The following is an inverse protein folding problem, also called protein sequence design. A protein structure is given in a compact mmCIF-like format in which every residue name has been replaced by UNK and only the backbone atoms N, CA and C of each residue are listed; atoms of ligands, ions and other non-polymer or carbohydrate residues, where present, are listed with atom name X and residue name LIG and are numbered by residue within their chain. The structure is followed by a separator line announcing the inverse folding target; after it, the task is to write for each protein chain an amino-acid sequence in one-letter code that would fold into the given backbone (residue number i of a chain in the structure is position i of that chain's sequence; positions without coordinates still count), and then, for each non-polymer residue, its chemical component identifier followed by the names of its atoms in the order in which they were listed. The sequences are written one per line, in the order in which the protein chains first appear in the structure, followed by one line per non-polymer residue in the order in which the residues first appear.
data_IF_071935513320
#
_entry.id   IF_071935513320
#
_cell.length_a   1.000
_cell.length_b   1.000
_cell.length_c   1.000
_cell.angle_alpha   90.00
_cell.angle_beta   90.00
_cell.angle_gamma   90.00
#
_symmetry.space_group_name_H-M   'P 1'
#
loop_
_entity.id
_entity.type
_entity.pdbx_description
1 polymer ?
#
# COMPACT_ATOMS: atom_id res chain seq x y z
N UNK A 1 -13.01 -7.55 0.00
CA UNK A 1 -12.43 -8.72 -0.16
C UNK A 1 -13.06 -9.34 1.02
N UNK A 2 -13.44 -10.67 0.87
CA UNK A 2 -13.42 -11.57 2.27
C UNK A 2 -12.62 -10.95 3.65
N UNK A 3 -11.56 -11.16 3.33
CA UNK A 3 -11.15 -11.20 4.46
C UNK A 3 -10.92 -9.18 5.71
N UNK A 4 -11.61 -8.42 4.77
CA UNK A 4 -11.38 -7.25 4.88
C UNK A 4 -12.53 -6.63 5.73
N UNK A 5 -13.78 -7.20 5.75
CA UNK A 5 -15.03 -6.60 6.46
C UNK A 5 -15.41 -7.46 7.75
N UNK A 6 -15.24 -8.71 7.85
CA UNK A 6 -15.73 -9.51 8.89
C UNK A 6 -14.76 -10.50 9.28
N UNK A 7 -14.26 -10.87 8.74
CA UNK A 7 -13.68 -12.70 9.05
C UNK A 7 -12.17 -12.80 8.76
N UNK A 8 -11.19 -11.80 7.77
CA UNK A 8 -9.75 -12.28 8.02
C UNK A 8 -9.12 -13.23 7.20
N UNK A 9 -7.65 -13.32 6.91
CA UNK A 9 -7.05 -14.46 6.24
C UNK A 9 -7.55 -15.45 6.72
N UNK A 10 -7.52 -15.92 7.86
CA UNK A 10 -7.26 -17.56 8.28
C UNK A 10 -8.81 -18.09 8.13
N UNK A 11 -9.92 -17.88 8.02
CA UNK A 11 -10.84 -17.66 8.24
C UNK A 11 -11.63 -19.04 7.45
N UNK A 12 -13.14 -19.61 7.38
CA UNK A 12 -13.44 -20.80 6.76
C UNK A 12 -13.76 -20.45 5.31
N UNK A 13 -14.80 -19.17 5.33
CA UNK A 13 -14.85 -18.29 4.20
C UNK A 13 -13.59 -17.89 3.44
N UNK A 14 -12.91 -17.69 3.51
CA UNK A 14 -11.44 -17.16 3.33
C UNK A 14 -10.72 -18.58 2.43
N UNK A 15 -11.10 -19.79 3.27
CA UNK A 15 -10.40 -20.91 2.87
C UNK A 15 -11.32 -21.66 1.63
N UNK A 16 -12.38 -21.11 1.63
CA UNK A 16 -14.04 -21.28 0.75
C UNK A 16 -13.51 -20.99 -0.51
N UNK A 17 -13.67 -19.43 -0.40
CA UNK A 17 -12.91 -18.32 -1.54
C UNK A 17 -11.29 -18.95 -2.35
N UNK A 18 -10.60 -19.13 -1.79
CA UNK A 18 -9.59 -20.08 -1.89
C UNK A 18 -9.72 -20.93 -2.69
N UNK A 19 -10.31 -22.06 -1.95
CA UNK A 19 -11.33 -23.72 -2.90
C UNK A 19 -11.40 -22.89 -4.42
N UNK A 20 -12.55 -22.04 -4.07
CA UNK A 20 -13.18 -21.61 -5.48
C UNK A 20 -12.35 -21.23 -6.33
N UNK A 21 -11.46 -20.13 -6.14
CA UNK A 21 -10.68 -19.48 -6.62
C UNK A 21 -9.35 -20.73 -7.85
N UNK A 22 -9.17 -21.89 -6.83
CA UNK A 22 -8.33 -22.45 -7.43
C UNK A 22 -9.27 -23.86 -8.76
N UNK A 23 -10.28 -24.23 -8.53
CA UNK A 23 -11.88 -24.37 -9.12
C UNK A 23 -11.72 -23.43 -10.42
N UNK A 24 -11.82 -22.21 -10.24
CA UNK A 24 -12.24 -21.48 -11.14
C UNK A 24 -10.92 -21.11 -12.13
N UNK A 25 -9.73 -21.13 -11.84
CA UNK A 25 -8.49 -20.48 -12.30
C UNK A 25 -8.01 -22.19 -13.02
N UNK A 26 -8.40 -23.95 -12.77
CA UNK A 26 -8.69 -24.45 -13.42
C UNK A 26 -9.51 -24.77 -14.29
N UNK A 27 -11.03 -24.15 -14.52
CA UNK A 27 -11.75 -24.15 -15.61
C UNK A 27 -10.82 -23.41 -16.80
N UNK A 28 -11.20 -21.82 -16.17
CA UNK A 28 -10.57 -21.13 -17.24
C UNK A 28 -9.48 -21.31 -18.33
N UNK A 29 -8.08 -21.84 -17.37
CA UNK A 29 -6.94 -22.63 -17.89
C UNK A 29 -7.67 -23.76 -18.86
N UNK A 30 -8.34 -24.66 -18.65
CA UNK A 30 -8.98 -25.15 -19.49
C UNK A 30 -9.62 -24.66 -20.57
N UNK A 31 -10.44 -23.96 -20.76
CA UNK A 31 -10.92 -23.16 -21.38
C UNK A 31 -10.02 -22.68 -22.66
N UNK A 32 -9.30 -21.86 -22.38
CA UNK A 32 -7.45 -21.44 -23.09
C UNK A 32 -7.27 -22.07 -23.99
N UNK A 33 -6.99 -22.99 -22.50
CA UNK A 33 -6.01 -24.07 -23.87
C UNK A 33 -6.33 -24.89 -24.77
N UNK A 34 -8.07 -25.02 -24.80
CA UNK A 34 -9.20 -25.61 -25.93
C UNK A 34 -9.03 -25.09 -26.76
N UNK A 35 -8.89 -23.88 -26.45
CA UNK A 35 -9.28 -22.62 -27.58
C UNK A 35 -8.03 -21.93 -28.84
N UNK A 36 -7.07 -21.90 -27.78
CA UNK A 36 -5.62 -21.65 -28.74
C UNK A 36 -4.81 -22.36 -28.88
N UNK A 37 -4.95 -23.68 -27.71
CA UNK A 37 -3.77 -24.89 -27.65
C UNK A 37 -2.68 -24.06 -26.51
N UNK A 38 -2.42 -25.42 -26.15
CA UNK A 38 -1.61 -25.37 -24.85
C UNK A 38 -0.15 -24.83 -25.06
N UNK A 39 0.41 -24.80 -26.02
CA UNK A 39 1.41 -24.39 -26.21
C UNK A 39 1.34 -22.88 -26.67
N UNK A 40 0.52 -22.54 -26.71
CA UNK A 40 -0.05 -20.98 -26.84
C UNK A 40 -0.24 -19.98 -25.89
N UNK A 41 -0.29 -21.03 -24.30
CA UNK A 41 -0.31 -20.12 -23.15
C UNK A 41 0.06 -19.82 -22.10
N UNK A 42 0.69 -18.88 -22.03
CA UNK A 42 1.40 -18.55 -20.39
C UNK A 42 0.91 -17.71 -19.98
N UNK A 43 0.97 -18.40 -18.20
CA UNK A 43 -0.04 -17.93 -17.29
C UNK A 43 0.80 -17.33 -16.25
N UNK A 44 0.27 -16.01 -15.70
CA UNK A 44 1.10 -15.63 -14.34
C UNK A 44 0.32 -15.63 -13.39
N UNK A 45 0.10 -16.02 -12.40
CA UNK A 45 -0.62 -15.57 -11.24
C UNK A 45 0.12 -15.03 -9.93
N UNK A 46 -0.46 -13.86 -9.38
CA UNK A 46 0.32 -13.11 -8.54
C UNK A 46 -1.17 -12.64 -7.51
N UNK A 47 -0.54 -11.83 -6.00
CA UNK A 47 -1.39 -10.93 -5.73
C UNK A 47 -0.63 -9.37 -5.74
N UNK A 48 -1.31 -8.45 -5.59
CA UNK A 48 -1.33 -7.63 -5.63
C UNK A 48 -0.69 -7.12 -4.42
N UNK A 49 -0.88 -7.65 -3.35
CA UNK A 49 -0.86 -7.87 -1.75
C UNK A 49 -0.79 -9.17 -0.67
N UNK A 50 -0.33 -9.02 0.14
CA UNK A 50 -1.26 -10.11 1.00
C UNK A 50 -2.16 -9.28 2.42
N UNK A 51 -1.72 -9.98 3.73
CA UNK A 51 -2.33 -9.20 4.44
C UNK A 51 -1.91 -10.05 5.77
N UNK A 52 -1.97 -9.22 7.14
CA UNK A 52 -1.97 -9.33 8.69
C UNK A 52 -3.21 -10.86 8.97
N UNK A 53 -2.83 -11.23 10.10
CA UNK A 53 -4.09 -11.64 10.31
C UNK A 53 -5.02 -10.94 11.01
N UNK A 54 -6.50 -11.58 11.40
CA UNK A 54 -7.30 -10.90 12.49
C UNK A 54 -6.86 -9.87 13.93
N UNK A 55 -6.65 -8.48 13.81
CA UNK A 55 -6.33 -8.04 15.47
C UNK A 55 -7.17 -8.88 16.48
N UNK A 56 -8.07 -9.45 16.44
CA UNK A 56 -8.97 -10.18 17.15
C UNK A 56 -7.73 -11.42 17.70
N UNK A 57 -7.27 -11.86 16.85
CA UNK A 57 -6.62 -13.53 16.65
C UNK A 57 -5.27 -12.93 17.42
N UNK A 58 -4.87 -11.20 17.20
CA UNK A 58 -3.43 -11.25 17.52
C UNK A 58 -3.52 -10.68 19.07
N UNK A 59 -4.93 -10.27 19.67
CA UNK A 59 -5.16 -10.16 20.60
C UNK A 59 -5.14 -11.19 21.72
N UNK A 60 -5.53 -12.73 21.21
CA UNK A 60 -5.77 -13.62 21.41
C UNK A 60 -4.35 -14.23 22.15
N UNK A 61 -3.27 -13.74 20.66
CA UNK A 61 -1.99 -14.23 21.16
C UNK A 61 -0.86 -13.30 22.01
N UNK A 62 -1.67 -12.39 23.18
CA UNK A 62 -0.71 -11.41 23.70
C UNK A 62 -0.15 -10.43 22.50
N UNK A 63 -0.78 -9.98 21.34
CA UNK A 63 -0.34 -8.48 21.19
C UNK A 63 -1.47 -7.71 21.60
N UNK A 64 -1.08 -6.28 22.68
CA UNK A 64 -1.79 -5.65 23.17
C UNK A 64 -1.76 -4.04 21.65
N UNK A 65 -3.42 -3.94 21.72
CA UNK A 65 -3.81 -2.57 20.44
C UNK A 65 -3.22 -3.10 19.18
N UNK A 66 -3.34 -3.93 18.82
CA UNK A 66 -2.87 -4.26 17.46
C UNK A 66 -3.27 -3.82 15.59
N UNK A 67 -4.75 -2.54 16.24
CA UNK A 67 -5.14 -1.97 15.40
C UNK A 67 -5.14 -0.50 15.79
N UNK A 68 -5.53 0.22 14.96
CA UNK A 68 -5.94 1.93 14.78
C UNK A 68 -6.87 1.97 13.99
N UNK A 69 -7.95 2.83 14.08
CA UNK A 69 -9.33 3.39 13.56
C UNK A 69 -8.58 4.21 12.39
N UNK A 70 -8.51 3.93 10.80
CA UNK A 70 -7.98 5.52 10.06
C UNK A 70 -8.86 6.62 10.48
N UNK A 71 -9.78 6.60 10.92
CA UNK A 71 -10.26 7.86 11.67
C UNK A 71 -10.18 8.39 12.82
N UNK A 72 -9.25 7.91 13.52
CA UNK A 72 -8.17 8.38 14.51
C UNK A 72 -6.97 9.17 14.22
N UNK A 73 -6.89 8.27 13.20
CA UNK A 73 -5.57 9.44 12.10
C UNK A 73 -5.83 10.55 11.68
N UNK A 74 -6.80 10.66 11.24
CA UNK A 74 -7.78 11.38 10.23
C UNK A 74 -8.42 12.55 11.15
N UNK A 75 -9.15 12.28 12.08
CA UNK A 75 -9.76 13.31 13.14
C UNK A 75 -8.40 13.45 14.04
N UNK A 76 -7.29 13.80 14.04
CA UNK A 76 -6.33 14.13 14.91
C UNK A 76 -5.30 14.82 14.04
N UNK A 77 -5.28 14.59 12.78
CA UNK A 77 -4.70 15.96 11.69
C UNK A 77 -5.40 16.85 11.22
N UNK A 78 -6.75 16.61 11.40
CA UNK A 78 -7.91 17.84 11.27
C UNK A 78 -7.90 18.77 12.05
N UNK A 79 -8.28 17.66 14.09
CA UNK A 79 -7.76 18.81 14.51
C UNK A 79 -6.98 20.05 14.77
N UNK A 80 -6.00 19.17 14.39
CA UNK A 80 -4.56 20.28 14.49
C UNK A 80 -4.42 21.05 13.81
N UNK A 81 -4.48 20.78 12.36
CA UNK A 81 -4.86 21.31 11.04
C UNK A 81 -5.70 22.98 11.33
N UNK A 82 -7.30 22.39 11.90
CA UNK A 82 -7.74 23.81 11.94
C UNK A 82 -7.08 24.68 13.23
N UNK A 83 -6.90 24.11 14.37
CA UNK A 83 -6.58 24.73 15.52
C UNK A 83 -5.13 25.88 14.91
N UNK A 84 -4.13 25.16 13.96
CA UNK A 84 -3.21 26.44 13.77
C UNK A 84 -3.53 27.14 12.35
N UNK A 85 -4.86 26.99 12.00
CA UNK A 85 -5.30 27.94 10.97
C UNK A 85 -6.27 28.94 11.69
N UNK A 86 -6.63 28.10 13.14
CA UNK A 86 -7.50 29.42 13.70
C UNK A 86 -6.54 30.20 14.69
N UNK A 87 -5.50 30.18 14.99
CA UNK A 87 -4.61 30.68 15.52
C UNK A 87 -4.51 32.44 14.53
N UNK A 88 -4.41 33.09 14.90
CA UNK A 88 -4.11 34.64 14.13
C UNK A 88 -2.87 34.76 14.27
N UNK A 89 -2.36 35.15 13.14
CA UNK A 89 -0.60 35.30 12.70
C UNK A 89 -0.30 36.60 13.36
N UNK A 90 -0.49 36.85 14.92
CA UNK A 90 -0.34 37.97 15.71
C UNK A 90 1.32 38.06 15.38
N UNK A 91 2.05 38.02 13.97
CA UNK A 91 3.26 39.07 13.57
C UNK A 91 2.60 40.47 13.63
N UNK A 92 3.08 40.98 14.87
CA UNK A 92 3.16 42.48 14.98
C UNK A 92 4.45 43.01 14.47
N UNK A 93 4.05 43.23 13.05
CA UNK A 93 4.82 44.05 11.90
C UNK A 93 4.20 45.39 12.01
N UNK A 94 4.19 46.71 12.55
CA UNK A 94 3.89 47.81 12.20
C UNK A 94 4.89 48.21 10.59
N UNK A 95 4.96 47.74 9.81
CA UNK A 95 5.12 47.80 8.48
C UNK A 95 4.35 48.27 7.24
N UNK A 96 3.90 49.40 6.81
CA UNK A 96 3.10 50.29 5.72
C UNK A 96 3.42 48.86 4.90
N UNK A 97 2.32 47.78 4.81
CA UNK A 97 2.51 47.58 3.07
C UNK A 97 0.83 46.78 2.29
N UNK A 98 0.49 47.36 1.50
CA UNK A 98 -0.64 47.14 0.74
C UNK A 98 -0.62 46.04 -0.06
N UNK A 99 -0.66 44.60 -0.52
CA UNK A 99 -1.03 43.46 -0.77
C UNK A 99 -2.05 42.02 -0.27
N UNK A 100 -2.97 42.35 -1.12
CA UNK A 100 -3.95 41.87 -1.16
C UNK A 100 -3.38 40.12 -1.88
N UNK A 101 -2.97 39.37 -0.72
CA UNK A 101 -2.80 37.71 -1.23
C UNK A 101 -3.36 36.53 -0.61
N UNK A 102 -4.60 36.25 -1.77
CA UNK A 102 -5.68 35.37 -1.82
C UNK A 102 -5.09 34.07 -1.67
N UNK A 103 -5.02 33.59 -0.40
CA UNK A 103 -5.01 31.94 -0.11
C UNK A 103 -5.86 31.19 -0.31
N UNK A 104 -6.23 30.91 -1.06
CA UNK A 104 -7.03 29.88 -1.70
C UNK A 104 -6.61 28.39 -1.60
N UNK A 105 -7.27 27.67 -0.72
CA UNK A 105 -7.23 26.30 -0.70
C UNK A 105 -8.40 25.67 -0.86
N UNK A 106 -7.82 25.48 -2.05
CA UNK A 106 -8.61 24.51 -3.26
C UNK A 106 -8.90 22.89 -2.56
N UNK A 107 -9.89 22.84 -1.69
CA UNK A 107 -10.31 21.07 -1.85
C UNK A 107 -10.51 20.64 -3.08
N UNK A 108 -9.48 19.68 -3.13
CA UNK A 108 -9.50 18.54 -4.63
C UNK A 108 -10.53 16.76 -4.33
N UNK A 109 -11.66 17.37 -4.89
CA UNK A 109 -12.31 16.39 -4.86
C UNK A 109 -11.82 14.63 -4.72
N UNK A 110 -12.11 14.12 -3.96
CA UNK A 110 -12.18 12.64 -3.48
C UNK A 110 -12.83 11.84 -4.26
N UNK A 111 -11.83 10.91 -5.23
CA UNK A 111 -12.03 9.45 -6.17
C UNK A 111 -10.84 8.77 -6.24
N UNK A 112 -10.99 7.99 -5.14
CA UNK A 112 -10.19 6.85 -5.26
C UNK A 112 -8.69 6.80 -4.59
N UNK A 113 -8.73 5.87 -3.93
CA UNK A 113 -6.99 6.12 -2.72
C UNK A 113 -6.94 6.78 -1.85
N UNK A 114 -7.14 6.60 -0.43
CA UNK A 114 -7.55 7.37 0.87
C UNK A 114 -6.41 7.46 1.58
N UNK A 115 -5.43 8.73 0.36
CA UNK A 115 -4.37 9.20 0.82
C UNK A 115 -4.15 10.87 1.39
N UNK A 116 -4.16 11.71 2.35
CA UNK A 116 -4.34 13.48 2.30
C UNK A 116 -2.89 14.19 1.79
N UNK A 117 -3.11 15.69 1.91
CA UNK A 117 -2.37 16.09 0.91
C UNK A 117 -1.83 17.69 0.90
N UNK A 118 -0.85 18.23 2.01
CA UNK A 118 -0.01 19.17 1.74
C UNK A 118 1.88 19.55 1.85
N UNK A 119 2.19 20.53 0.99
CA UNK A 119 3.87 20.08 0.77
C UNK A 119 4.51 21.55 1.78
N UNK A 120 5.55 21.41 1.39
CA UNK A 120 6.30 22.01 2.51
C UNK A 120 5.65 21.78 4.13
N UNK A 121 6.53 20.97 4.79
CA UNK A 121 5.94 21.05 6.00
C UNK A 121 6.16 22.54 6.28
N UNK A 122 4.74 22.95 6.56
CA UNK A 122 4.67 24.69 6.75
C UNK A 122 4.40 24.51 8.41
N UNK A 123 4.77 25.55 9.67
CA UNK A 123 3.80 25.14 10.74
C UNK A 123 2.97 24.65 10.63
N UNK A 124 1.43 24.53 10.40
CA UNK A 124 0.88 23.57 10.24
C UNK A 124 0.78 21.85 10.07
N UNK A 125 1.56 21.87 9.07
CA UNK A 125 1.82 20.39 9.30
C UNK A 125 3.61 19.82 10.03
N UNK A 126 3.88 20.21 10.65
CA UNK A 126 4.88 19.96 11.66
C UNK A 126 4.15 19.78 13.41
N UNK A 127 3.07 20.48 13.64
CA UNK A 127 2.28 20.40 14.30
C UNK A 127 1.40 19.07 13.74
N UNK A 128 0.91 18.63 12.77
CA UNK A 128 -0.07 17.37 12.36
C UNK A 128 0.92 16.30 12.37
N UNK A 129 1.93 16.53 11.96
CA UNK A 129 3.00 15.32 11.85
C UNK A 129 3.20 14.83 13.36
N UNK A 130 3.56 15.66 14.24
CA UNK A 130 3.76 15.40 15.80
C UNK A 130 2.54 15.09 16.46
N UNK A 131 1.23 15.54 15.86
CA UNK A 131 0.22 15.07 16.25
C UNK A 131 -0.56 13.49 16.21
N UNK A 132 -0.40 12.98 15.03
CA UNK A 132 -0.40 11.96 14.19
C UNK A 132 0.57 11.01 14.85
N UNK A 133 2.03 11.08 14.95
CA UNK A 133 3.02 10.76 15.59
C UNK A 133 2.66 10.23 16.86
N UNK A 134 1.98 11.05 17.80
CA UNK A 134 1.71 10.83 19.28
C UNK A 134 0.50 9.81 19.91
N UNK A 135 -0.03 9.22 18.53
CA UNK A 135 -1.45 8.11 18.66
C UNK A 135 -0.59 6.94 18.57
N UNK A 136 -0.28 6.11 20.05
CA UNK A 136 -0.06 4.88 20.44
C UNK A 136 -0.25 3.84 18.93
N UNK A 137 0.56 3.31 18.73
CA UNK A 137 0.55 2.10 17.23
C UNK A 137 1.19 2.83 15.91
N UNK A 138 1.15 4.52 16.05
CA UNK A 138 2.04 5.04 15.19
C UNK A 138 3.77 5.26 14.90
N UNK A 139 4.21 4.40 13.96
CA UNK A 139 5.68 4.71 14.45
C UNK A 139 6.33 5.69 13.47
N UNK A 140 5.75 6.04 12.83
CA UNK A 140 6.73 7.28 11.49
C UNK A 140 5.80 7.79 10.80
N UNK A 141 5.80 9.17 10.79
CA UNK A 141 5.01 9.85 10.19
C UNK A 141 5.89 10.44 9.21
N UNK A 142 6.04 10.53 7.66
CA UNK A 142 6.72 10.36 6.54
C UNK A 142 6.57 11.84 6.22
N UNK A 143 7.41 12.84 6.00
CA UNK A 143 7.16 14.17 4.94
C UNK A 143 7.71 13.32 3.65
N UNK A 144 6.99 13.49 2.57
CA UNK A 144 7.28 12.92 1.37
C UNK A 144 8.45 13.76 0.47
N UNK A 145 7.90 14.78 0.64
CA UNK A 145 9.15 15.79 0.25
C UNK A 145 10.87 16.05 0.48
N UNK A 146 10.62 15.68 1.68
CA UNK A 146 12.39 15.46 2.24
C UNK A 146 13.18 14.10 1.67
N UNK A 147 13.99 14.23 1.43
CA UNK A 147 15.48 12.84 1.13
C UNK A 147 14.73 11.82 2.17
N UNK A 148 14.54 10.53 2.29
CA UNK A 148 14.38 9.53 2.94
C UNK A 148 15.82 9.31 4.06
N UNK A 149 15.47 9.13 5.23
CA UNK A 149 16.46 9.06 6.59
C UNK A 149 16.94 7.60 5.81
N UNK A 150 18.53 7.54 6.14
CA UNK A 150 19.07 6.57 5.41
C UNK A 150 19.44 5.06 5.77
N UNK A 151 18.82 5.04 7.59
CA UNK A 151 18.62 4.43 8.52
C UNK A 151 17.21 3.37 8.63
N UNK A 152 16.06 4.17 8.27
CA UNK A 152 14.64 3.46 7.92
C UNK A 152 14.53 2.69 6.47
N UNK A 153 14.80 1.26 6.83
CA UNK A 153 14.20 0.58 5.64
C UNK A 153 13.10 0.59 5.39
N UNK A 154 11.99 1.63 5.67
CA UNK A 154 11.04 1.54 5.20
C UNK A 154 10.64 2.71 4.61
N UNK A 155 11.56 3.47 4.66
CA UNK A 155 11.29 4.88 4.21
C UNK A 155 11.00 5.14 2.49
N UNK A 156 12.05 4.03 1.93
CA UNK A 156 12.00 4.28 0.18
C UNK A 156 10.85 3.48 -0.38
N UNK A 157 10.37 2.51 0.69
CA UNK A 157 9.05 1.76 0.40
C UNK A 157 7.64 2.81 0.22
N UNK A 158 7.17 3.41 1.76
CA UNK A 158 6.47 4.46 2.00
C UNK A 158 6.54 5.67 0.87
N UNK A 159 8.00 5.91 0.60
CA UNK A 159 7.84 7.07 -0.66
C UNK A 159 7.49 6.51 -1.93
N UNK A 160 7.99 4.80 -2.10
CA UNK A 160 7.42 4.33 -3.97
C UNK A 160 5.99 4.14 -3.35
N UNK A 161 5.23 4.45 -2.05
CA UNK A 161 3.62 3.91 -2.43
C UNK A 161 3.02 5.17 -2.81
N UNK A 162 3.68 6.39 -2.81
CA UNK A 162 2.92 7.58 -3.03
C UNK A 162 3.50 8.28 -4.21
N UNK A 163 2.89 8.32 -5.85
CA UNK A 163 3.58 8.93 -6.71
C UNK A 163 3.35 9.95 -7.06
N UNK A 164 4.60 11.01 -7.85
CA UNK A 164 4.91 11.91 -8.10
C UNK A 164 3.95 12.92 -8.69
N UNK A 165 3.31 13.92 -8.20
CA UNK A 165 2.27 15.02 -8.48
C UNK A 165 0.74 14.18 -7.73
N UNK A 166 0.93 13.14 -7.14
CA UNK A 166 -0.17 13.03 -6.20
C UNK A 166 0.36 13.58 -4.74
N UNK A 167 -0.35 14.54 -4.73
CA UNK A 167 -0.09 15.39 -3.52
C UNK A 167 -0.49 14.57 -2.38
N UNK A 168 -0.11 13.93 -2.05
CA UNK A 168 -0.11 13.03 -0.28
C UNK A 168 1.75 13.55 0.19
N UNK A 169 1.98 14.29 0.98
CA UNK A 169 2.46 15.07 1.14
C UNK A 169 2.97 14.49 2.95
N UNK A 170 2.06 14.11 3.45
CA UNK A 170 2.43 13.24 4.64
C UNK A 170 1.90 11.70 4.47
N UNK A 171 2.69 10.69 5.06
CA UNK A 171 1.99 9.83 4.99
C UNK A 171 2.36 8.96 6.81
N UNK A 172 1.60 8.54 7.32
CA UNK A 172 1.98 7.33 8.60
C UNK A 172 2.09 6.02 8.47
N UNK A 173 3.10 5.60 8.84
CA UNK A 173 3.50 4.04 9.20
C UNK A 173 2.65 3.69 10.39
N UNK A 174 1.97 2.30 10.32
CA UNK A 174 2.03 1.95 11.42
C UNK A 174 3.53 1.06 12.62
N UNK A 175 3.20 0.76 13.88
CA UNK A 175 4.19 -0.05 14.50
C UNK A 175 3.55 -1.42 13.95
N UNK A 176 5.29 -2.66 13.95
CA UNK A 176 5.24 -3.93 13.56
C UNK A 176 4.14 -4.39 14.09
N UNK A 177 3.05 -5.07 13.59
CA UNK A 177 2.16 -5.43 14.26
C UNK A 177 0.87 -4.99 14.49
N UNK A 178 0.99 -3.99 14.28
CA UNK A 178 -0.41 -2.65 14.43
C UNK A 178 -1.16 -2.68 12.55
N UNK A 179 -2.39 -2.81 12.91
CA UNK A 179 -3.53 -2.97 11.35
C UNK A 179 -4.26 -1.56 11.47
N UNK A 180 -3.86 -0.85 10.34
CA UNK A 180 -5.02 0.37 10.02
C UNK A 180 -5.79 0.02 9.40
N UNK A 181 -6.92 0.41 10.29
CA UNK A 181 -8.26 -0.23 9.61
C UNK A 181 -9.17 1.03 9.20
N UNK A 182 -10.15 0.48 7.97
CA UNK A 182 -10.77 1.58 7.79
C UNK A 182 -12.43 0.83 7.59
N UNK A 183 -12.71 0.92 9.01
CA UNK A 183 -14.20 0.01 8.60
C UNK A 183 -15.38 0.82 9.60
N UNK A 184 -15.54 2.06 9.70
CA UNK A 184 -16.33 2.73 10.14
C UNK A 184 -16.30 2.61 11.82
N UNK A 185 -15.12 2.83 12.36
CA UNK A 185 -15.00 2.32 13.91
C UNK A 185 -15.14 0.84 14.38
N UNK A 186 -15.29 0.32 13.43
CA UNK A 186 -15.28 -1.47 13.99
C UNK A 186 -14.45 -2.57 13.94
N UNK A 187 -14.40 -2.53 15.60
CA UNK A 187 -13.46 -3.99 15.62
C UNK A 187 -13.62 -5.66 14.86
N UNK A 188 -13.18 -4.95 13.75
CA UNK A 188 -13.79 -6.37 12.68
C UNK A 188 -12.82 -5.96 11.47
N UNK A 189 -12.75 -7.68 11.30
CA UNK A 189 -12.10 -7.76 9.99
C UNK A 189 -10.53 -7.24 10.17
N UNK A 190 -9.90 -7.34 8.75
CA UNK A 190 -8.65 -6.94 8.82
C UNK A 190 -7.92 -5.80 7.64
N UNK A 191 -6.59 -5.30 7.58
CA UNK A 191 -6.42 -4.79 6.19
C UNK A 191 -5.02 -4.76 6.25
N UNK A 192 -4.32 -4.20 5.32
CA UNK A 192 -3.05 -4.07 4.62
C UNK A 192 -2.53 -2.71 4.24
N UNK A 193 -1.16 -3.13 3.72
CA UNK A 193 -0.64 -1.61 2.95
C UNK A 193 0.38 -1.25 3.92
N UNK A 194 0.80 -1.90 4.77
CA UNK A 194 1.91 -1.90 5.42
C UNK A 194 3.42 -2.10 4.72
N UNK A 195 4.52 -1.35 5.12
CA UNK A 195 6.02 -1.71 4.35
C UNK A 195 6.48 -3.57 4.85
N UNK A 196 5.79 -3.96 5.96
CA UNK A 196 6.38 -5.22 6.18
C UNK A 196 6.23 -6.65 5.33
N UNK A 197 7.03 -7.62 5.94
CA UNK A 197 7.41 -8.81 5.00
C UNK A 197 5.78 -9.26 4.67
N UNK A 198 4.65 -9.04 5.96
CA UNK A 198 3.22 -9.88 6.13
C UNK A 198 2.60 -9.05 4.79
N UNK A 199 2.38 -8.06 4.52
CA UNK A 199 1.56 -7.29 3.58
C UNK A 199 2.28 -7.67 1.93
N UNK A 200 3.86 -7.66 2.04
CA UNK A 200 4.41 -7.79 0.51
C UNK A 200 4.90 -8.97 -0.01
N UNK A 201 4.60 -10.17 0.83
CA UNK A 201 5.42 -11.36 0.29
C UNK A 201 3.75 -12.54 -0.49
N UNK A 202 3.87 -11.64 -1.19
CA UNK A 202 2.86 -12.40 -2.48
C UNK A 202 3.69 -13.84 -2.91
N UNK A 203 2.45 -14.47 -3.85
CA UNK A 203 2.94 -15.87 -4.74
C UNK A 203 3.28 -15.31 -5.83
N UNK A 204 4.25 -15.80 -6.67
CA UNK A 204 3.97 -16.05 -8.01
C UNK A 204 4.31 -17.28 -8.73
N UNK A 205 3.32 -17.33 -9.26
CA UNK A 205 3.08 -18.92 -10.40
C UNK A 205 3.16 -18.40 -11.92
N UNK A 206 3.85 -19.71 -11.98
CA UNK A 206 4.55 -19.08 -13.72
C UNK A 206 3.93 -20.70 -14.47
N UNK A 207 3.43 -20.55 -15.32
CA UNK A 207 3.37 -21.85 -16.17
C UNK A 207 3.05 -21.78 -17.56
N UNK A 208 3.88 -22.41 -18.42
CA UNK A 208 3.39 -22.33 -20.02
C UNK A 208 4.77 -22.61 -20.60
N UNK A 209 4.95 -23.30 -21.77
CA UNK A 209 5.93 -22.85 -22.89
C UNK A 209 6.91 -22.32 -22.22
N UNK A 210 8.60 -22.86 -21.93
CA UNK A 210 9.62 -22.02 -21.68
C UNK A 210 9.65 -21.76 -20.43
N UNK A 211 8.60 -21.96 -19.03
CA UNK A 211 8.65 -21.94 -17.96
C UNK A 211 8.97 -23.18 -17.41
N UNK A 212 10.48 -23.28 -16.56
CA UNK A 212 11.14 -24.07 -16.35
C UNK A 212 10.20 -24.73 -14.85
N UNK A 213 9.62 -26.28 -14.71
CA UNK A 213 9.45 -27.01 -13.75
C UNK A 213 9.95 -26.89 -12.24
N UNK A 214 9.39 -26.05 -11.19
CA UNK A 214 10.73 -25.99 -10.28
C UNK A 214 9.75 -24.95 -8.93
N UNK A 215 10.52 -24.98 -7.77
CA UNK A 215 10.78 -24.06 -6.22
C UNK A 215 11.39 -23.19 -7.10
N UNK A 216 11.73 -21.80 -6.95
CA UNK A 216 12.79 -21.15 -6.94
C UNK A 216 12.50 -19.67 -5.75
N UNK A 217 13.78 -19.53 -4.88
CA UNK A 217 13.51 -19.14 -3.66
C UNK A 217 14.37 -18.09 -3.85
N UNK A 218 14.47 -17.54 -5.12
CA UNK A 218 15.59 -15.95 -5.85
C UNK A 218 14.04 -15.14 -5.33
N UNK A 219 14.49 -13.90 -5.04
CA UNK A 219 13.70 -12.77 -4.70
C UNK A 219 13.30 -12.52 -5.70
N UNK A 220 11.60 -12.50 -6.67
CA UNK A 220 11.16 -11.48 -7.33
C UNK A 220 10.69 -10.44 -6.75
N UNK A 221 10.03 -9.19 -7.64
CA UNK A 221 9.72 -8.27 -7.06
C UNK A 221 8.18 -8.52 -8.38
N UNK A 222 7.02 -7.85 -7.88
CA UNK A 222 5.96 -7.64 -8.86
C UNK A 222 6.34 -7.09 -9.69
N UNK A 223 6.90 -6.34 -10.16
CA UNK A 223 7.32 -5.26 -11.56
C UNK A 223 8.03 -6.14 -12.25
N UNK A 224 8.84 -8.03 -11.76
CA UNK A 224 9.80 -8.51 -12.47
C UNK A 224 8.75 -9.48 -13.63
N UNK A 225 6.98 -9.58 -12.99
CA UNK A 225 6.02 -10.26 -13.87
C UNK A 225 6.13 -9.35 -15.32
N UNK A 226 6.03 -8.00 -15.42
CA UNK A 226 6.23 -7.63 -17.04
C UNK A 226 7.08 -7.52 -17.66
N UNK A 227 8.34 -7.76 -16.93
CA UNK A 227 9.40 -7.84 -17.78
C UNK A 227 9.71 -9.41 -18.20
N UNK A 228 9.45 -10.09 -17.20
CA UNK A 228 9.37 -12.22 -17.87
C UNK A 228 8.10 -12.18 -18.56
N UNK A 229 7.04 -11.61 -18.16
CA UNK A 229 6.04 -12.20 -19.34
C UNK A 229 6.76 -10.97 -21.17
N UNK A 230 6.99 -10.46 -20.64
CA UNK A 230 8.11 -9.10 -22.25
C UNK A 230 8.73 -10.73 -22.79
N UNK A 231 9.51 -10.65 -21.88
CA UNK A 231 10.58 -11.32 -22.64
C UNK A 231 10.32 -13.12 -23.02
N UNK A 232 9.39 -13.72 -22.73
CA UNK A 232 8.66 -15.16 -22.81
C UNK A 232 7.80 -15.09 -24.32
N UNK A 233 7.35 -13.44 -24.12
CA UNK A 233 7.03 -13.28 -25.81
C UNK A 233 7.42 -12.57 -26.79
N UNK A 234 8.66 -12.57 -26.77
CA UNK A 234 9.88 -12.05 -27.56
C UNK A 234 9.61 -10.31 -27.69
N UNK A 235 9.10 -9.97 -27.31
CA UNK A 235 8.65 -8.58 -26.92
C UNK A 235 9.61 -7.62 -26.36
N UNK A 236 9.60 -6.44 -26.62
CA UNK A 236 10.44 -5.48 -25.67
C UNK A 236 9.12 -5.23 -24.54
N UNK A 237 10.48 -4.95 -22.91
CA UNK A 237 9.45 -4.46 -22.19
C UNK A 237 9.02 -2.69 -21.83
N UNK A 238 8.20 -2.85 -21.21
CA UNK A 238 7.92 -1.03 -21.20
C UNK A 238 9.18 -0.30 -21.04
N UNK A 239 9.27 0.98 -21.72
CA UNK A 239 10.57 1.90 -21.51
C UNK A 239 11.32 2.15 -19.82
N UNK A 240 9.94 2.58 -19.20
CA UNK A 240 10.40 2.43 -17.28
C UNK A 240 10.83 1.27 -16.78
N UNK A 241 10.52 0.03 -17.30
CA UNK A 241 10.75 -1.27 -16.93
C UNK A 241 12.19 -1.24 -16.30
N UNK A 242 12.36 -1.16 -14.95
CA UNK A 242 13.67 -1.37 -13.48
C UNK A 242 13.72 -2.99 -13.83
N UNK A 243 12.86 -3.34 -14.51
CA UNK A 243 12.77 -5.18 -13.84
C UNK A 243 13.64 -5.86 -14.47
N UNK A 244 13.59 -7.42 -13.70
CA UNK A 244 14.55 -8.00 -13.79
C UNK A 244 13.45 -9.34 -14.58
N UNK A 245 14.00 -10.24 -15.93
CA UNK A 245 13.28 -11.50 -15.91
C UNK A 245 13.73 -12.29 -14.68
N UNK A 246 12.79 -13.26 -14.05
CA UNK A 246 12.69 -14.12 -13.08
C UNK A 246 13.62 -15.72 -13.27
N UNK A 247 14.00 -16.02 -12.59
CA UNK A 247 14.99 -17.50 -13.17
C UNK A 247 14.46 -18.44 -13.63
N UNK A 248 12.98 -18.65 -13.92
CA UNK A 248 11.96 -20.12 -14.05
C UNK A 248 12.19 -19.47 -14.89
N UNK A 249 12.25 -18.77 -16.27
CA UNK A 249 12.37 -18.79 -17.86
C UNK A 249 13.37 -19.61 -18.02
N UNK A 250 13.35 -20.40 -19.06
CA UNK A 250 14.45 -21.00 -19.94
C UNK A 250 14.43 -19.68 -20.93
N UNK A 251 16.21 -19.45 -21.21
CA UNK A 251 16.33 -19.14 -22.13
C UNK A 251 16.40 -20.36 -22.87
N UNK A 252 15.65 -19.87 -24.24
CA UNK A 252 16.00 -20.71 -25.99
C UNK A 252 16.95 -20.14 -26.53
#
# INVERSE_FOLDING_TARGET
MVGHAYYGADSLEAHDMRRRADVALRRFRAALEQRVGRQSVVLAVTADHSGPPLPQGMRAHGLDEPSIQVETIVAAAERVAAAVLATPTTATDKGKGKGEGKNEASAGDASSSNKPRVQGLCPPQLFVAAAVRGIPGVARVYDLRQPADRDDACGPLMRASAPPGRAARLVARQAPRVVFLDTGGRDLGSDHGAPYAHDRRVPLLLRGPGIARGRFAARADARDVAATLAFVLGVSPPDASMSKVVGAVDPR
#
